data_IF_950787587830
#
_entry.id   IF_950787587830
#
_cell.length_a   1.000
_cell.length_b   1.000
_cell.length_c   1.000
_cell.angle_alpha   90.00
_cell.angle_beta   90.00
_cell.angle_gamma   90.00
#
_symmetry.space_group_name_H-M   'P 1'
#
loop_
_entity.id
_entity.type
_entity.pdbx_description
1 polymer ?
#
# COMPACT_ATOMS: atom_id res chain seq x y z
N UNK A 1 -4.60 -0.85 12.41
CA UNK A 1 -3.53 -1.54 12.28
C UNK A 1 -3.25 -2.78 13.24
N UNK A 2 -3.05 -2.37 15.00
CA UNK A 2 -3.06 -3.35 15.56
C UNK A 2 -4.04 -4.37 15.65
N UNK A 3 -4.57 -4.78 15.30
CA UNK A 3 -5.36 -5.97 14.84
C UNK A 3 -5.07 -6.69 13.76
N UNK A 4 -4.55 -5.82 12.90
CA UNK A 4 -3.80 -6.34 11.86
C UNK A 4 -2.45 -7.06 11.96
N UNK A 5 -1.94 -6.15 13.07
CA UNK A 5 -0.71 -6.65 13.69
C UNK A 5 -1.11 -8.19 13.86
N UNK A 6 -1.82 -8.45 15.13
CA UNK A 6 -2.38 -9.88 15.42
C UNK A 6 -2.97 -11.02 14.21
N UNK A 7 -3.30 -10.23 13.25
CA UNK A 7 -3.41 -11.16 12.36
C UNK A 7 -1.97 -11.56 11.92
N UNK A 8 -1.14 -10.81 11.52
CA UNK A 8 -0.21 -10.88 10.53
C UNK A 8 1.19 -11.56 11.65
N UNK A 9 1.08 -11.71 13.10
CA UNK A 9 1.28 -12.72 14.10
C UNK A 9 1.39 -14.22 13.68
N UNK A 10 -0.25 -14.09 13.75
CA UNK A 10 -1.09 -15.85 13.77
C UNK A 10 -0.59 -15.92 12.26
N UNK A 11 -0.69 -15.80 11.33
CA UNK A 11 -0.12 -16.22 10.18
C UNK A 11 1.29 -16.07 9.90
N UNK A 12 1.59 -16.07 11.30
CA UNK A 12 3.38 -16.15 11.11
C UNK A 12 4.36 -15.14 9.40
N UNK A 13 3.73 -13.56 9.59
CA UNK A 13 4.22 -13.10 8.25
C UNK A 13 5.60 -12.83 8.42
N UNK A 14 6.42 -12.61 7.14
CA UNK A 14 7.90 -12.66 7.25
C UNK A 14 7.90 -11.41 7.05
N UNK A 15 6.86 -10.65 6.34
CA UNK A 15 6.71 -8.92 6.68
C UNK A 15 5.76 -8.62 6.60
N UNK A 16 5.21 -7.37 6.95
CA UNK A 16 4.72 -6.21 6.28
C UNK A 16 4.70 -5.07 5.47
N UNK A 17 3.31 -4.92 4.43
CA UNK A 17 3.80 -3.90 3.63
C UNK A 17 2.34 -2.85 3.66
N UNK A 18 2.80 -1.42 4.02
CA UNK A 18 2.15 -0.75 3.85
C UNK A 18 2.13 0.45 2.93
N UNK A 19 0.57 0.62 2.05
CA UNK A 19 0.95 0.96 0.66
C UNK A 19 0.69 2.45 0.43
N UNK A 20 0.74 2.80 1.78
CA UNK A 20 0.54 4.66 1.56
C UNK A 20 -0.68 5.04 2.69
N UNK A 21 -0.62 6.30 2.74
CA UNK A 21 -1.82 7.15 3.30
C UNK A 21 -1.96 6.63 4.90
N UNK A 22 -0.52 7.38 5.84
CA UNK A 22 -0.24 7.16 7.07
C UNK A 22 -1.19 7.62 7.95
N UNK A 23 -1.61 8.51 8.09
CA UNK A 23 -2.47 9.74 8.53
C UNK A 23 -3.20 10.94 7.70
N UNK A 24 -4.20 11.42 8.09
CA UNK A 24 -4.84 12.30 7.17
C UNK A 24 -4.37 13.56 6.86
N UNK A 25 -3.31 13.89 7.87
CA UNK A 25 -2.62 15.44 7.99
C UNK A 25 -3.37 16.46 7.84
N UNK A 26 -4.45 16.49 6.63
CA UNK A 26 -5.45 17.96 6.44
C UNK A 26 -6.12 17.92 7.55
N UNK A 27 -7.27 17.04 7.90
CA UNK A 27 -7.91 17.16 8.74
C UNK A 27 -7.10 15.95 9.89
N UNK A 28 -8.04 15.87 11.31
CA UNK A 28 -7.87 15.03 12.12
C UNK A 28 -8.49 13.38 11.92
N UNK A 29 -7.30 12.27 12.32
CA UNK A 29 -7.71 10.84 12.26
C UNK A 29 -8.66 10.87 13.65
N UNK A 30 -9.82 10.03 13.79
CA UNK A 30 -10.25 9.46 14.84
C UNK A 30 -9.90 8.92 16.24
N UNK A 31 -8.96 8.30 15.84
CA UNK A 31 -8.39 7.79 16.91
C UNK A 31 -7.41 8.83 18.08
N UNK A 32 -6.82 9.31 16.93
CA UNK A 32 -6.03 10.76 17.93
C UNK A 32 -6.56 11.34 18.32
N UNK A 33 -8.45 11.79 18.09
CA UNK A 33 -8.73 12.94 18.70
C UNK A 33 -9.73 12.03 19.91
N UNK A 34 -9.56 10.76 19.75
CA UNK A 34 -10.12 10.00 21.09
C UNK A 34 -9.32 9.54 22.01
N UNK A 35 -7.75 9.65 21.87
CA UNK A 35 -6.73 9.57 23.17
C UNK A 35 -7.62 10.52 24.23
N UNK A 36 -7.47 10.00 25.48
CA UNK A 36 -7.80 10.49 26.58
C UNK A 36 -7.13 11.66 26.57
N UNK A 37 -6.17 12.21 26.34
CA UNK A 37 -4.86 13.57 26.67
C UNK A 37 -5.54 14.72 25.40
N UNK A 38 -6.01 14.09 24.67
CA UNK A 38 -6.43 15.15 23.05
C UNK A 38 -8.08 15.67 23.39
N UNK A 39 -8.98 14.24 24.33
CA UNK A 39 -10.19 14.63 24.52
C UNK A 39 -10.29 15.60 25.39
N UNK A 40 -9.34 15.88 26.79
CA UNK A 40 -9.15 16.94 27.71
C UNK A 40 -8.36 18.09 27.29
N UNK A 41 -7.51 17.71 26.37
CA UNK A 41 -7.14 19.27 25.59
C UNK A 41 -7.05 18.70 23.75
N UNK A 42 -8.43 19.37 23.12
CA UNK A 42 -8.11 19.35 21.66
C UNK A 42 -7.01 19.74 21.03
N UNK A 43 -6.53 19.13 20.18
CA UNK A 43 -4.98 19.51 19.42
C UNK A 43 -5.96 20.64 18.54
N UNK A 44 -4.73 21.32 17.97
CA UNK A 44 -4.93 22.49 16.77
C UNK A 44 -4.70 21.18 15.10
N UNK A 45 -4.79 21.71 14.38
CA UNK A 45 -4.21 21.11 12.85
C UNK A 45 -2.97 21.29 13.09
N UNK A 46 -2.34 22.27 13.57
CA UNK A 46 -0.84 22.31 13.06
C UNK A 46 0.31 21.49 14.71
N UNK A 47 -0.94 21.40 15.59
CA UNK A 47 -0.32 20.37 17.23
C UNK A 47 -0.76 19.07 16.24
N UNK A 48 -1.64 18.50 15.62
CA UNK A 48 -1.78 17.36 15.15
C UNK A 48 -0.85 17.03 14.13
N UNK A 49 -0.51 18.04 13.05
CA UNK A 49 0.39 17.38 11.81
C UNK A 49 1.86 16.97 12.42
N UNK A 50 2.52 17.84 13.79
CA UNK A 50 3.46 17.71 14.32
C UNK A 50 3.60 16.13 15.33
N UNK A 51 2.52 15.43 15.09
CA UNK A 51 2.49 13.76 15.96
C UNK A 51 2.08 13.52 15.44
N UNK A 52 1.28 13.67 14.24
CA UNK A 52 0.81 12.28 13.22
C UNK A 52 1.72 11.21 12.95
N UNK A 53 2.56 11.22 12.49
CA UNK A 53 3.63 10.54 11.80
C UNK A 53 4.50 9.58 13.42
N UNK A 54 4.93 10.50 14.32
CA UNK A 54 5.55 9.91 15.05
C UNK A 54 4.28 9.16 16.29
N UNK A 55 2.93 9.53 15.98
CA UNK A 55 2.11 8.33 16.84
C UNK A 55 1.77 7.60 15.99
N UNK A 56 1.63 7.48 14.35
CA UNK A 56 2.03 6.38 13.69
C UNK A 56 2.57 5.78 13.68
N UNK A 57 4.16 5.95 13.78
CA UNK A 57 4.83 5.16 14.38
C UNK A 57 4.64 3.99 15.61
N UNK A 58 4.18 4.60 16.45
CA UNK A 58 4.24 4.02 18.13
C UNK A 58 3.05 3.24 18.17
N UNK A 59 1.64 4.11 17.95
CA UNK A 59 0.72 3.41 17.40
C UNK A 59 0.27 2.51 16.55
N UNK A 60 0.82 2.49 15.47
CA UNK A 60 0.27 1.73 14.34
C UNK A 60 1.38 0.85 13.31
N UNK A 61 3.18 1.17 13.86
CA UNK A 61 4.21 0.25 13.40
C UNK A 61 4.53 -0.50 14.32
N UNK A 62 4.86 0.04 15.69
CA UNK A 62 5.21 -0.64 16.62
C UNK A 62 4.77 -2.05 17.24
N UNK A 63 2.97 -2.52 17.08
CA UNK A 63 2.23 -3.40 17.29
C UNK A 63 3.19 -4.89 16.28
N UNK A 64 3.71 -3.81 14.87
CA UNK A 64 3.77 -5.84 14.32
C UNK A 64 5.36 -6.66 15.26
N UNK A 65 6.23 -5.39 16.14
CA UNK A 65 6.93 -6.15 16.93
C UNK A 65 8.26 -6.03 16.03
N UNK A 66 9.02 -7.45 16.23
CA UNK A 66 9.83 -8.03 15.10
C UNK A 66 9.77 -8.35 13.71
N UNK A 67 8.31 -8.22 13.58
CA UNK A 67 8.08 -8.50 11.80
C UNK A 67 8.62 -7.20 11.04
N UNK A 68 9.46 -7.61 10.10
CA UNK A 68 9.69 -6.31 9.20
C UNK A 68 8.73 -5.46 8.44
N UNK A 69 8.47 -4.55 8.75
CA UNK A 69 7.38 -3.11 8.59
C UNK A 69 7.76 -2.39 6.69
N UNK A 70 7.53 -2.85 5.77
CA UNK A 70 7.68 -1.96 4.66
C UNK A 70 6.92 -0.83 4.28
N UNK A 71 7.37 0.54 4.34
CA UNK A 71 6.20 1.47 4.13
C UNK A 71 6.15 2.31 3.23
N UNK A 72 5.72 2.51 2.27
CA UNK A 72 4.99 2.68 1.10
C UNK A 72 4.30 4.60 1.30
N UNK A 73 4.62 5.53 0.61
CA UNK A 73 4.51 6.78 0.42
C UNK A 73 2.41 6.49 -0.49
N UNK A 74 1.96 7.56 0.19
CA UNK A 74 0.66 7.86 0.09
C UNK A 74 0.47 9.41 -0.84
N UNK A 75 -0.67 9.67 -1.13
CA UNK A 75 -1.16 11.14 -1.38
C UNK A 75 -0.82 12.17 0.17
N UNK A 76 -1.41 11.86 1.07
CA UNK A 76 -1.74 12.01 2.32
C UNK A 76 -0.12 12.50 3.00
N UNK A 77 0.84 11.77 2.81
CA UNK A 77 2.32 12.33 2.64
C UNK A 77 2.78 12.74 1.64
N UNK A 78 2.22 13.76 1.13
CA UNK A 78 2.26 14.44 0.08
C UNK A 78 1.53 16.34 -0.20
N UNK A 79 0.74 16.12 1.05
CA UNK A 79 0.05 17.31 0.85
C UNK A 79 0.61 18.79 1.31
N UNK A 80 1.30 19.46 0.50
CA UNK A 80 2.36 20.81 0.39
C UNK A 80 1.85 21.95 1.01
N UNK A 81 1.86 22.71 1.64
CA UNK A 81 3.10 22.53 2.22
C UNK A 81 3.01 21.87 3.05
N UNK A 82 2.23 20.87 3.78
CA UNK A 82 1.96 20.42 5.11
C UNK A 82 3.28 19.63 5.28
N UNK A 83 3.03 18.57 4.08
CA UNK A 83 4.07 17.45 4.28
C UNK A 83 4.80 17.79 2.67
N UNK A 84 5.88 17.03 2.74
CA UNK A 84 6.54 16.48 1.45
C UNK A 84 6.75 15.53 1.38
N UNK A 85 7.83 14.88 0.14
CA UNK A 85 8.13 13.83 -0.12
C UNK A 85 9.54 13.86 0.72
N UNK A 86 10.61 15.00 0.78
CA UNK A 86 10.99 15.23 2.04
C UNK A 86 11.20 14.76 3.22
N UNK A 87 10.24 15.28 3.44
CA UNK A 87 9.30 14.89 5.11
C UNK A 87 9.33 13.55 5.23
N UNK A 88 8.52 12.99 4.43
CA UNK A 88 8.44 11.57 4.42
C UNK A 88 9.88 10.89 4.55
N UNK A 89 10.66 11.10 3.57
CA UNK A 89 11.93 10.33 3.30
C UNK A 89 12.69 10.58 4.83
N UNK A 90 12.81 11.68 5.51
CA UNK A 90 13.49 12.22 6.63
C UNK A 90 12.78 11.28 8.15
N UNK A 91 11.48 11.47 8.26
CA UNK A 91 10.81 10.42 9.17
C UNK A 91 10.78 9.03 9.05
N UNK A 92 10.74 8.88 7.76
CA UNK A 92 11.20 7.16 7.69
C UNK A 92 12.02 6.59 7.30
N UNK A 93 13.26 6.99 7.52
CA UNK A 93 14.63 7.12 6.48
C UNK A 93 14.70 5.35 7.82
N UNK A 94 14.52 5.30 8.92
CA UNK A 94 15.04 3.86 9.13
C UNK A 94 13.63 2.90 8.53
N UNK A 95 12.77 2.65 8.18
CA UNK A 95 11.90 1.72 7.55
C UNK A 95 12.45 1.95 6.08
N UNK A 96 13.11 2.83 5.09
CA UNK A 96 13.35 2.68 4.01
C UNK A 96 14.83 2.72 3.51
N UNK A 97 15.73 2.69 4.81
CA UNK A 97 17.41 2.11 4.88
C UNK A 97 17.24 0.99 5.60
N UNK A 98 16.33 0.45 5.80
CA UNK A 98 16.90 -1.02 6.43
C UNK A 98 17.81 -1.89 5.62
N UNK A 99 18.48 -2.89 6.19
CA UNK A 99 19.62 -3.90 5.96
C UNK A 99 19.28 -4.44 4.65
N UNK A 100 17.90 -4.89 4.46
CA UNK A 100 17.59 -5.56 3.07
C UNK A 100 17.88 -4.60 1.91
N UNK A 101 17.02 -3.41 2.32
CA UNK A 101 16.63 -2.32 1.13
C UNK A 101 17.97 -1.48 0.64
N UNK A 102 18.75 -1.11 1.98
CA UNK A 102 20.18 -1.01 1.81
C UNK A 102 21.18 -1.85 0.61
N UNK A 103 20.95 -3.15 1.09
CA UNK A 103 21.77 -4.34 0.34
C UNK A 103 21.31 -4.14 -0.99
N UNK A 104 19.64 -4.17 -1.27
CA UNK A 104 19.16 -4.48 -2.66
C UNK A 104 19.53 -3.35 -3.31
N UNK A 105 19.27 -2.22 -2.88
CA UNK A 105 19.61 -1.17 -3.61
C UNK A 105 20.98 -0.95 -4.80
N UNK A 106 22.13 -0.98 -3.48
CA UNK A 106 23.16 -1.81 -3.95
C UNK A 106 23.87 -2.50 -4.68
N UNK A 107 22.89 -3.44 -4.94
CA UNK A 107 22.96 -4.49 -5.41
C UNK A 107 22.59 -4.25 -6.79
N UNK A 108 21.51 -3.15 -7.18
CA UNK A 108 20.73 -2.94 -8.38
C UNK A 108 21.97 -1.47 -8.88
N UNK A 109 22.51 -0.76 -8.11
CA UNK A 109 23.45 0.11 -8.57
C UNK A 109 24.70 0.66 -7.26
N UNK A 110 25.94 -0.17 -7.32
CA UNK A 110 26.44 0.32 -6.14
C UNK A 110 26.75 1.57 -5.95
N UNK A 111 26.81 2.69 -6.77
CA UNK A 111 26.77 3.81 -6.86
C UNK A 111 25.12 4.82 -6.01
N UNK A 112 24.31 3.91 -5.66
CA UNK A 112 22.66 4.48 -5.46
C UNK A 112 22.65 4.49 -3.71
N UNK A 113 23.44 5.54 -3.44
CA UNK A 113 23.10 5.99 -1.70
C UNK A 113 22.38 7.12 -1.14
N UNK A 114 21.30 7.02 -2.63
CA UNK A 114 20.23 7.91 -1.83
C UNK A 114 18.76 7.46 -1.37
N UNK A 115 18.62 7.88 -0.29
CA UNK A 115 16.53 7.44 -0.11
C UNK A 115 15.86 7.65 -1.15
N UNK A 116 14.79 7.45 -1.57
CA UNK A 116 13.84 7.35 -2.26
C UNK A 116 12.69 6.81 -1.80
N UNK A 117 10.83 7.08 -2.38
CA UNK A 117 10.05 7.28 -1.92
C UNK A 117 9.59 5.44 -2.66
N UNK A 118 10.43 4.97 -3.88
CA UNK A 118 10.26 4.18 -4.63
C UNK A 118 11.57 3.09 -4.06
N UNK A 119 11.60 1.72 -4.07
CA UNK A 119 12.17 0.74 -3.66
C UNK A 119 12.04 -0.61 -3.72
N UNK A 120 12.73 -1.53 -4.00
CA UNK A 120 13.01 -2.98 -4.12
C UNK A 120 13.33 -4.34 -3.35
N UNK A 121 13.28 -5.20 -3.17
CA UNK A 121 13.81 -6.12 -2.80
C UNK A 121 13.09 -7.26 -3.39
N UNK A 122 14.20 -8.28 -3.07
CA UNK A 122 13.79 -9.88 -3.02
C UNK A 122 13.93 -10.50 -1.57
N UNK A 123 12.78 -11.11 -2.25
CA UNK A 123 12.85 -12.46 -0.99
C UNK A 123 12.25 -13.23 -1.46
N UNK A 124 13.43 -14.89 -1.75
CA UNK A 124 13.08 -16.52 -1.86
C UNK A 124 11.97 -16.50 -3.35
N UNK A 125 12.92 -15.71 -3.94
CA UNK A 125 12.22 -15.69 -5.61
C UNK A 125 11.46 -14.67 -5.59
N UNK A 126 10.96 -13.65 -5.34
CA UNK A 126 9.82 -12.94 -5.40
C UNK A 126 10.37 -12.12 -5.63
N UNK A 127 10.68 -10.30 -6.50
CA UNK A 127 10.82 -9.34 -6.27
C UNK A 127 9.68 -8.74 -6.51
N UNK A 128 9.67 -7.82 -5.16
CA UNK A 128 9.17 -6.88 -4.60
C UNK A 128 9.37 -5.42 -5.15
N UNK A 129 8.34 -4.60 -5.73
CA UNK A 129 8.72 -3.15 -6.09
C UNK A 129 7.20 -2.15 -5.73
N UNK A 130 8.09 -1.29 -4.65
CA UNK A 130 7.25 -0.01 -4.34
C UNK A 130 7.18 0.80 -5.47
N UNK A 131 6.35 1.19 -6.01
CA UNK A 131 6.37 2.67 -6.93
C UNK A 131 5.78 3.44 -6.49
N UNK A 132 5.99 4.78 -6.47
CA UNK A 132 5.55 6.08 -5.68
C UNK A 132 4.72 6.73 -7.01
N UNK A 133 3.28 6.54 -6.79
CA UNK A 133 1.81 6.93 -7.23
C UNK A 133 1.32 7.93 -6.29
N UNK A 134 2.14 8.73 -5.19
CA UNK A 134 1.45 9.56 -3.72
C UNK A 134 0.78 10.41 -4.82
N UNK A 135 1.23 11.07 -6.18
CA UNK A 135 0.24 12.13 -7.02
C UNK A 135 0.13 11.33 -8.42
N UNK A 136 -1.35 11.39 -8.87
CA UNK A 136 -1.75 10.88 -10.20
C UNK A 136 -1.01 11.61 -11.51
N UNK A 137 0.03 12.71 -11.00
CA UNK A 137 0.74 13.38 -12.35
C UNK A 137 1.53 12.31 -12.84
N UNK A 138 2.16 11.60 -12.53
CA UNK A 138 2.93 10.58 -13.75
C UNK A 138 4.29 9.70 -12.21
N UNK A 139 4.68 8.66 -12.92
CA UNK A 139 5.98 8.38 -12.27
C UNK A 139 7.07 9.17 -13.29
N UNK A 140 8.01 9.45 -12.63
CA UNK A 140 9.27 10.59 -13.19
C UNK A 140 10.29 9.94 -13.43
N UNK A 141 10.65 10.36 -14.67
CA UNK A 141 11.82 9.92 -15.64
C UNK A 141 12.80 9.40 -14.80
N UNK A 142 12.82 9.61 -13.53
CA UNK A 142 13.81 9.19 -12.52
C UNK A 142 13.26 7.54 -12.21
N UNK A 143 12.18 7.36 -11.85
CA UNK A 143 11.80 6.25 -11.30
C UNK A 143 11.40 5.38 -12.14
N UNK A 144 11.10 5.83 -13.52
CA UNK A 144 10.82 4.98 -14.65
C UNK A 144 11.94 4.59 -14.76
N UNK A 145 13.30 4.94 -15.10
CA UNK A 145 14.34 4.58 -15.67
C UNK A 145 14.95 3.74 -14.72
N UNK A 146 14.63 3.50 -12.92
CA UNK A 146 14.91 3.03 -12.53
C UNK A 146 14.74 1.76 -12.45
N UNK A 147 13.49 1.93 -12.32
CA UNK A 147 11.70 0.21 -12.60
C UNK A 147 12.51 -0.25 -13.42
N UNK A 148 12.63 -0.23 -14.72
CA UNK A 148 12.94 -0.46 -16.11
C UNK A 148 13.94 -1.49 -16.14
N UNK A 149 15.44 -0.66 -15.73
CA UNK A 149 16.81 -1.33 -15.58
C UNK A 149 16.60 -2.00 -14.27
N UNK A 150 15.92 -2.25 -13.63
CA UNK A 150 15.80 -2.90 -12.09
C UNK A 150 15.40 -4.68 -12.79
N UNK A 151 13.97 -4.06 -13.42
CA UNK A 151 13.40 -5.09 -13.70
C UNK A 151 13.64 -5.91 -14.87
N UNK A 152 14.99 -5.06 -15.95
CA UNK A 152 15.03 -6.31 -16.91
C UNK A 152 16.10 -7.32 -16.53
N UNK A 153 16.87 -6.73 -14.74
CA UNK A 153 17.69 -7.74 -13.87
C UNK A 153 16.89 -8.96 -13.85
N UNK A 154 16.10 -8.48 -13.10
CA UNK A 154 14.80 -9.63 -12.84
C UNK A 154 14.59 -10.59 -13.36
N UNK A 155 13.97 -10.41 -14.36
CA UNK A 155 13.67 -10.96 -15.87
C UNK A 155 14.62 -11.45 -15.96
N UNK A 156 15.54 -11.18 -16.15
CA UNK A 156 17.28 -12.07 -16.71
C UNK A 156 17.76 -12.98 -15.19
N UNK A 157 17.10 -12.71 -14.06
CA UNK A 157 17.37 -13.64 -13.11
C UNK A 157 16.62 -15.23 -12.91
N UNK A 158 17.30 -16.33 -13.47
CA UNK A 158 16.39 -17.63 -13.15
C UNK A 158 15.76 -17.70 -11.95
N UNK A 159 16.41 -17.33 -10.62
CA UNK A 159 15.82 -17.50 -9.12
C UNK A 159 14.91 -16.52 -8.96
N UNK A 160 14.78 -15.69 -10.15
CA UNK A 160 13.00 -14.32 -9.38
C UNK A 160 12.15 -15.33 -10.34
N UNK A 161 11.19 -16.07 -9.68
CA UNK A 161 9.78 -16.65 -10.51
C UNK A 161 8.63 -15.43 -10.54
N UNK A 162 8.67 -14.92 -9.66
CA UNK A 162 7.91 -13.58 -8.79
C UNK A 162 7.86 -12.57 -9.00
N UNK A 163 7.43 -11.50 -9.67
CA UNK A 163 7.14 -9.99 -9.63
C UNK A 163 5.82 -9.52 -8.65
N UNK A 164 5.95 -8.69 -7.53
CA UNK A 164 4.87 -8.18 -7.18
C UNK A 164 5.02 -6.45 -7.24
N UNK A 165 4.27 -5.79 -7.77
CA UNK A 165 4.48 -4.57 -7.78
C UNK A 165 3.32 -3.70 -6.54
N UNK A 166 3.88 -2.86 -5.40
CA UNK A 166 2.83 -2.30 -4.79
C UNK A 166 2.48 -0.95 -4.92
N UNK A 167 1.75 0.18 -4.95
CA UNK A 167 1.94 1.23 -4.66
C UNK A 167 0.85 2.20 -4.40
N UNK A 168 0.04 3.32 -4.23
CA UNK A 168 -0.61 3.57 -3.47
C UNK A 168 -1.81 3.86 -4.56
N UNK A 169 -2.00 4.52 -5.52
CA UNK A 169 -3.00 4.89 -6.29
C UNK A 169 -2.46 3.71 -7.65
N UNK A 170 -3.59 3.32 -8.26
CA UNK A 170 -3.73 2.20 -8.67
C UNK A 170 -3.51 2.72 -10.50
N UNK A 171 -2.23 1.63 -10.89
CA UNK A 171 -2.26 1.90 -12.34
C UNK A 171 -4.01 1.92 -13.35
N UNK A 172 -3.56 2.87 -14.63
CA UNK A 172 -4.43 3.66 -15.02
C UNK A 172 -5.54 2.10 -15.98
N UNK A 173 -6.46 2.56 -16.09
CA UNK A 173 -7.81 1.46 -16.76
C UNK A 173 -7.97 0.27 -15.68
N UNK A 174 -7.77 0.87 -14.33
CA UNK A 174 -8.49 -0.07 -13.64
C UNK A 174 -9.98 0.21 -13.44
N UNK A 175 -10.80 -0.68 -12.35
CA UNK A 175 -11.79 -0.70 -12.20
C UNK A 175 -12.24 0.83 -11.52
N UNK A 176 -11.57 0.86 -10.64
CA UNK A 176 -11.71 2.27 -9.84
C UNK A 176 -10.78 3.57 -10.81
N UNK A 177 -11.33 3.66 -11.47
CA UNK A 177 -10.39 4.91 -12.54
C UNK A 177 -10.51 6.32 -11.86
N UNK A 178 -11.63 6.44 -11.14
CA UNK A 178 -11.48 7.97 -10.02
C UNK A 178 -10.79 7.58 -9.23
N UNK A 179 -9.94 7.03 -8.80
CA UNK A 179 -9.29 6.92 -8.15
C UNK A 179 -7.59 6.21 -8.30
N UNK A 180 -7.43 6.46 -9.62
CA UNK A 180 -6.45 5.81 -9.91
C UNK A 180 -5.12 6.73 -10.69
N UNK A 181 -4.25 6.08 -11.10
CA UNK A 181 -3.92 7.45 -11.85
C UNK A 181 -4.05 7.84 -13.45
N UNK A 182 -5.71 7.62 -13.52
CA UNK A 182 -6.62 8.24 -15.03
C UNK A 182 -6.78 9.50 -14.28
N UNK A 183 -6.31 10.12 -13.10
CA UNK A 183 -6.76 11.70 -12.87
C UNK A 183 -5.54 12.54 -13.51
N UNK A 184 -4.64 11.94 -14.06
CA UNK A 184 -3.98 12.85 -15.36
C UNK A 184 -4.06 12.19 -16.32
N UNK A 185 -3.39 13.16 -17.76
CA UNK A 185 -3.19 12.77 -18.89
C UNK A 185 -1.69 11.54 -18.88
N UNK A 186 -0.46 12.69 -18.41
CA UNK A 186 0.78 11.77 -17.97
C UNK A 186 0.90 10.90 -16.64
N UNK A 187 0.05 10.43 -16.08
CA UNK A 187 -0.73 9.40 -14.67
C UNK A 187 -1.03 8.60 -16.08
N UNK A 188 -1.94 8.80 -16.57
CA UNK A 188 -2.11 7.24 -17.98
C UNK A 188 -0.96 6.66 -18.59
N UNK A 189 -0.51 7.66 -19.49
CA UNK A 189 0.85 7.56 -20.56
C UNK A 189 1.89 6.67 -19.29
N UNK A 190 2.53 7.39 -18.22
CA UNK A 190 3.41 6.69 -17.55
C UNK A 190 2.55 5.26 -16.70
N UNK A 191 1.55 5.58 -16.38
CA UNK A 191 0.96 4.32 -15.37
C UNK A 191 0.65 2.93 -16.88
N UNK A 192 0.36 3.46 -17.98
CA UNK A 192 0.21 1.96 -18.88
C UNK A 192 1.70 1.81 -19.46
N UNK A 193 2.42 2.26 -19.87
CA UNK A 193 3.88 2.00 -19.71
C UNK A 193 4.81 1.12 -18.82
N UNK A 194 3.79 1.35 -17.14
CA UNK A 194 4.87 0.34 -16.27
C UNK A 194 3.86 -1.13 -16.45
N UNK A 195 2.34 -0.79 -16.79
CA UNK A 195 1.61 -1.75 -16.86
C UNK A 195 1.85 -2.98 -18.11
N UNK A 196 2.56 -2.09 -19.41
CA UNK A 196 2.95 -2.96 -20.12
C UNK A 196 4.34 -3.50 -20.09
N UNK A 197 5.20 -3.00 -19.30
CA UNK A 197 6.65 -3.41 -19.04
C UNK A 197 6.01 -4.97 -17.98
N UNK A 198 4.96 -4.64 -17.16
CA UNK A 198 4.86 -5.75 -16.07
C UNK A 198 4.35 -6.46 -17.18
N UNK A 199 3.50 -6.85 -18.23
CA UNK A 199 2.58 -7.84 -19.08
C UNK A 199 3.72 -8.46 -19.89
N UNK A 200 4.81 -7.41 -20.42
CA UNK A 200 5.80 -8.73 -20.91
C UNK A 200 6.42 -9.48 -19.49
N UNK A 201 6.59 -8.75 -18.75
CA UNK A 201 7.30 -9.99 -17.57
C UNK A 201 6.29 -10.76 -17.25
N UNK A 202 5.15 -10.41 -17.36
CA UNK A 202 4.37 -12.00 -17.94
C UNK A 202 4.19 -13.35 -18.98
N UNK A 203 4.10 -12.16 -20.19
CA UNK A 203 3.45 -13.25 -21.23
C UNK A 203 5.26 -13.54 -21.78
N UNK A 204 6.63 -12.77 -22.15
CA UNK A 204 7.65 -12.90 -22.49
C UNK A 204 8.99 -13.42 -21.86
N UNK A 205 8.69 -13.02 -20.61
CA UNK A 205 9.54 -13.39 -19.62
C UNK A 205 9.14 -14.63 -18.68
N UNK A 206 7.60 -15.12 -18.65
CA UNK A 206 6.79 -16.00 -17.89
C UNK A 206 7.15 -16.08 -16.52
N UNK A 207 7.62 -14.75 -16.05
CA UNK A 207 7.13 -14.70 -14.11
C UNK A 207 5.43 -14.17 -13.83
N UNK A 208 4.94 -15.42 -12.81
CA UNK A 208 4.31 -14.40 -12.31
C UNK A 208 3.87 -13.48 -11.56
N UNK A 209 3.37 -12.45 -12.10
CA UNK A 209 3.12 -11.06 -12.09
C UNK A 209 1.84 -10.49 -10.88
N UNK A 210 2.06 -9.80 -9.57
CA UNK A 210 0.63 -9.24 -9.37
C UNK A 210 0.96 -7.78 -9.05
N UNK A 211 -0.13 -6.97 -8.82
CA UNK A 211 -0.34 -5.66 -8.98
C UNK A 211 -1.21 -5.21 -7.60
N UNK A 212 -0.43 -5.14 -6.44
CA UNK A 212 -1.19 -4.49 -5.18
C UNK A 212 -0.99 -2.64 -5.61
N UNK A 213 -2.53 -2.17 -5.14
CA UNK A 213 -2.88 -0.78 -4.69
C UNK A 213 -3.52 -0.40 -3.63
N UNK A 214 -3.59 0.65 -2.94
CA UNK A 214 -4.62 1.42 -2.07
C UNK A 214 -5.27 2.25 -2.56
N UNK A 215 -5.37 3.53 -1.56
CA UNK A 215 -5.66 4.63 -1.99
C UNK A 215 -7.45 4.49 -1.74
N UNK A 216 -8.01 3.45 -3.10
CA UNK A 216 -9.62 3.50 -2.67
C UNK A 216 -9.65 2.65 -1.26
N UNK A 217 -10.78 3.47 -0.67
CA UNK A 217 -10.94 2.27 0.87
C UNK A 217 -12.17 1.70 0.94
N UNK A 218 -12.09 0.64 -0.01
CA UNK A 218 -12.51 -0.83 -0.18
C UNK A 218 -11.44 -1.87 -0.43
N UNK A 219 -11.97 -2.80 -0.87
CA UNK A 219 -10.95 -4.32 -1.00
C UNK A 219 -11.90 -4.40 -2.65
N UNK A 220 -11.14 -5.05 -3.48
CA UNK A 220 -11.11 -5.33 -4.58
C UNK A 220 -10.48 -6.19 -5.39
N UNK A 221 -10.83 -7.56 -5.82
CA UNK A 221 -10.02 -8.66 -6.83
C UNK A 221 -10.32 -8.24 -8.03
N UNK A 222 -9.33 -8.54 -9.20
CA UNK A 222 -9.32 -8.12 -10.09
C UNK A 222 -8.91 -6.89 -11.01
N UNK A 223 -8.63 -5.93 -10.48
CA UNK A 223 -9.21 -4.44 -10.78
C UNK A 223 -9.12 -4.17 -12.17
N UNK A 224 -8.37 -4.62 -12.88
CA UNK A 224 -7.68 -4.43 -14.13
C UNK A 224 -8.95 -5.85 -14.99
N UNK A 225 -9.54 -5.99 -14.90
CA UNK A 225 -10.48 -7.07 -15.51
C UNK A 225 -11.54 -6.10 -16.21
N UNK A 226 -11.12 -5.11 -17.35
CA UNK A 226 -11.93 -4.12 -17.58
C UNK A 226 -11.49 -4.38 -19.33
N UNK A 227 -12.87 -3.72 -19.96
CA UNK A 227 -13.02 -4.18 -21.40
C UNK A 227 -11.06 -3.12 -22.14
N UNK A 228 -10.45 -1.90 -21.30
CA UNK A 228 -9.50 -1.66 -21.86
C UNK A 228 -8.24 -2.16 -21.90
N UNK A 229 -8.26 -3.22 -20.78
CA UNK A 229 -6.82 -3.98 -20.92
C UNK A 229 -7.00 -5.76 -21.11
N UNK A 230 -8.09 -5.99 -21.48
CA UNK A 230 -8.59 -7.45 -22.35
C UNK A 230 -8.32 -7.22 -23.78
N UNK A 231 -8.39 -5.74 -24.10
CA UNK A 231 -7.68 -5.28 -25.45
C UNK A 231 -6.91 -5.18 -25.94
N UNK A 232 -5.94 -4.60 -25.10
CA UNK A 232 -4.70 -3.98 -24.97
C UNK A 232 -3.43 -4.95 -24.30
N UNK A 233 -3.54 -6.03 -24.99
CA UNK A 233 -2.57 -6.97 -24.36
C UNK A 233 -2.70 -8.21 -22.99
N UNK A 234 -3.75 -7.96 -22.01
CA UNK A 234 -4.02 -9.09 -21.70
C UNK A 234 -4.34 -7.97 -20.00
N UNK A 235 -5.04 -9.03 -19.30
CA UNK A 235 -5.21 -8.57 -17.66
C UNK A 235 -4.44 -9.22 -17.14
N UNK A 236 -3.96 -8.09 -16.54
CA UNK A 236 -2.65 -8.54 -14.84
C UNK A 236 -3.62 -8.65 -13.88
N UNK A 237 -3.47 -9.90 -12.51
CA UNK A 237 -4.06 -9.53 -11.67
C UNK A 237 -3.54 -8.77 -10.62
N UNK A 238 -4.50 -8.29 -9.96
CA UNK A 238 -4.33 -6.76 -9.32
C UNK A 238 -5.76 -6.70 -8.27
N UNK A 239 -4.75 -5.68 -6.93
CA UNK A 239 -6.31 -5.97 -6.20
C UNK A 239 -6.04 -4.11 -5.65
N UNK A 240 -7.06 -3.90 -5.07
CA UNK A 240 -6.87 -2.82 -4.10
C UNK A 240 -7.23 -3.41 -2.92
N UNK A 241 -6.24 -2.90 -1.76
CA UNK A 241 -6.83 -3.01 -0.33
C UNK A 241 -6.51 -1.98 0.74
N UNK A 242 -7.43 -1.31 0.17
CA UNK A 242 -7.50 0.58 1.17
C UNK A 242 -8.28 0.05 2.36
N UNK A 243 -8.02 -0.82 3.10
CA UNK A 243 -9.24 -1.57 3.97
C UNK A 243 -8.35 -1.39 5.65
N UNK A 244 -7.01 -1.11 5.71
CA UNK A 244 -6.39 -0.64 7.25
C UNK A 244 -6.77 0.50 7.81
N UNK A 245 -7.85 0.85 7.88
CA UNK A 245 -8.28 2.25 8.38
C UNK A 245 -9.39 3.19 7.36
N UNK A 246 -9.68 4.43 7.94
CA UNK A 246 -10.21 5.24 7.44
C UNK A 246 -11.48 5.04 6.91
N UNK A 247 -12.12 6.07 6.97
CA UNK A 247 -13.73 5.84 6.81
C UNK A 247 -14.05 4.72 4.65
N UNK A 248 -14.83 4.52 5.03
CA UNK A 248 -15.21 3.27 3.87
C UNK A 248 -15.36 4.45 2.53
N UNK A 249 -15.59 3.93 1.32
CA UNK A 249 -16.19 4.59 0.13
C UNK A 249 -17.00 3.31 -0.49
N UNK A 250 -17.90 4.28 -1.27
CA UNK A 250 -19.05 2.97 -2.25
C UNK A 250 -18.00 2.22 -3.38
N UNK A 251 -18.32 1.13 -3.33
CA UNK A 251 -17.88 0.40 -4.66
C UNK A 251 -18.10 1.28 -6.23
N UNK A 252 -17.18 1.03 -6.82
CA UNK A 252 -17.42 2.10 -7.96
C UNK A 252 -18.56 0.97 -8.78
N UNK A 253 -19.19 2.04 -9.80
CA UNK A 253 -20.85 1.34 -10.18
C UNK A 253 -20.32 -0.06 -10.95
N UNK A 254 -18.93 0.03 -11.61
CA UNK A 254 -18.59 -1.17 -12.71
C UNK A 254 -17.84 -2.25 -11.87
N UNK A 255 -18.56 -2.52 -9.93
CA UNK A 255 -17.10 -3.30 -9.56
C UNK A 255 -17.67 -4.73 -9.98
N UNK A 256 -18.94 -5.19 -10.34
CA UNK A 256 -19.36 -6.13 -11.01
C UNK A 256 -18.40 -6.68 -11.75
N UNK A 257 -17.76 -6.28 -12.30
CA UNK A 257 -16.49 -7.01 -13.33
C UNK A 257 -15.40 -7.32 -12.56
N UNK A 258 -15.17 -7.12 -11.45
CA UNK A 258 -13.92 -7.54 -10.37
C UNK A 258 -14.52 -8.89 -10.12
N UNK A 259 -13.32 -9.53 -10.02
CA UNK A 259 -13.84 -10.82 -9.39
C UNK A 259 -13.79 -10.93 -8.13
N UNK A 260 -14.48 -10.15 -7.39
CA UNK A 260 -14.55 -9.79 -5.78
C UNK A 260 -14.37 -8.30 -5.44
N UNK A 261 -15.42 -7.79 -5.23
CA UNK A 261 -15.64 -6.68 -4.37
C UNK A 261 -16.12 -6.58 -2.76
N UNK A 262 -15.72 -5.88 -2.11
CA UNK A 262 -16.30 -5.77 -0.45
C UNK A 262 -15.75 -3.96 0.14
N UNK A 263 -16.73 -3.61 0.38
CA UNK A 263 -16.95 -2.01 1.11
C UNK A 263 -17.34 -2.27 2.73
N UNK A 264 -17.37 -1.82 3.19
CA UNK A 264 -18.05 -1.88 5.11
C UNK A 264 -16.94 -2.92 5.79
N UNK A 265 -15.81 -2.94 5.12
CA UNK A 265 -14.95 -4.03 6.01
C UNK A 265 -13.50 -3.21 6.44
N UNK A 266 -12.97 -4.01 7.57
CA UNK A 266 -11.34 -3.55 7.61
C UNK A 266 -10.76 -5.36 7.48
N UNK A 267 -9.48 -5.31 6.63
CA UNK A 267 -8.40 -6.54 6.82
C UNK A 267 -7.63 -5.75 6.23
N UNK A 268 -6.67 -7.25 6.01
CA UNK A 268 -5.29 -7.49 4.97
C UNK A 268 -5.03 -8.43 4.44
N UNK A 269 -4.39 -8.32 2.94
CA UNK A 269 -4.24 -9.32 1.99
C UNK A 269 -3.27 -9.86 2.49
N UNK A 270 -3.41 -10.92 2.69
CA UNK A 270 -2.27 -12.46 3.07
C UNK A 270 -1.87 -12.73 1.57
N UNK A 271 -0.24 -12.39 1.36
CA UNK A 271 0.24 -13.59 0.05
C UNK A 271 0.87 -14.58 0.98
N UNK A 272 0.78 -15.63 -0.02
CA UNK A 272 1.58 -17.36 0.38
C UNK A 272 1.46 -18.12 -0.63
N UNK A 273 3.32 -17.69 -0.93
CA UNK A 273 3.95 -18.06 -2.17
C UNK A 273 4.23 -19.33 -2.00
N UNK A 274 3.98 -19.73 -3.20
CA UNK A 274 3.51 -21.48 -3.48
C UNK A 274 5.45 -22.22 -3.85
N UNK A 275 5.74 -23.24 -3.63
CA UNK A 275 6.93 -24.03 -4.19
C UNK A 275 7.46 -23.21 -5.30
N UNK A 276 6.22 -23.22 -6.58
CA UNK A 276 6.23 -22.98 -7.90
C UNK A 276 6.76 -21.31 -7.89
N UNK A 277 6.59 -20.49 -6.95
CA UNK A 277 6.68 -19.32 -7.35
C UNK A 277 5.37 -18.37 -7.53
N UNK A 278 4.31 -19.18 -7.90
CA UNK A 278 3.10 -18.65 -7.79
C UNK A 278 2.04 -18.33 -6.03
N UNK A 279 1.75 -17.05 -6.12
CA UNK A 279 1.22 -16.37 -4.90
C UNK A 279 -0.05 -16.57 -4.57
N UNK A 280 -0.59 -17.24 -4.14
CA UNK A 280 -2.10 -17.38 -3.15
C UNK A 280 -2.13 -15.91 -2.71
N UNK A 281 -3.46 -15.00 -3.03
CA UNK A 281 -3.72 -14.31 -1.93
C UNK A 281 -4.68 -14.01 -1.45
N UNK A 282 -5.31 -13.70 -0.24
CA UNK A 282 -6.24 -14.23 0.38
C UNK A 282 -6.73 -12.62 1.29
N UNK A 283 -8.09 -12.25 1.67
CA UNK A 283 -8.20 -11.33 2.10
C UNK A 283 -9.10 -11.52 3.26
N UNK A 284 -8.21 -11.28 4.40
CA UNK A 284 -8.36 -11.51 5.99
C UNK A 284 -9.40 -10.04 6.68
N UNK A 285 -10.34 -10.67 6.81
CA UNK A 285 -11.16 -9.28 7.45
C UNK A 285 -11.01 -9.23 9.04
N UNK A 286 -10.87 -8.44 9.40
CA UNK A 286 -10.68 -7.80 10.52
C UNK A 286 -12.16 -7.88 11.39
N UNK A 287 -12.25 -8.10 12.08
CA UNK A 287 -13.69 -8.20 13.23
C UNK A 287 -13.52 -7.47 14.38
N UNK A 288 -14.25 -6.71 15.06
CA UNK A 288 -14.10 -5.98 15.77
C UNK A 288 -13.56 -6.73 17.40
N UNK A 289 -14.39 -8.25 17.64
CA UNK A 289 -13.50 -9.14 18.56
C UNK A 289 -11.52 -9.59 17.85
N UNK A 290 -11.61 -9.22 17.24
CA UNK A 290 -10.01 -9.28 16.42
C UNK A 290 -9.04 -7.98 17.30
N UNK A 291 -9.93 -7.07 18.00
CA UNK A 291 -8.95 -5.73 18.40
C UNK A 291 -8.46 -5.78 19.60
N UNK A 292 -6.96 -6.08 19.93
CA UNK A 292 -6.65 -6.08 21.06
C UNK A 292 -6.86 -5.12 22.59
N UNK A 293 -7.19 -6.21 23.33
CA UNK A 293 -7.53 -5.47 24.79
C UNK A 293 -7.01 -4.19 25.01
N UNK A 294 -5.51 -4.19 24.83
CA UNK A 294 -4.79 -2.94 25.01
C UNK A 294 -5.34 -1.81 23.92
N UNK A 295 -5.89 -1.79 23.41
CA UNK A 295 -6.40 -1.04 22.45
C UNK A 295 -7.77 -0.66 22.73
N UNK A 296 -8.77 -1.34 23.28
CA UNK A 296 -9.85 -1.06 23.88
C UNK A 296 -9.55 -0.77 25.00
N UNK A 297 -8.99 -0.97 25.77
CA UNK A 297 -8.65 0.49 26.94
C UNK A 297 -7.96 1.38 27.20
N UNK A 298 -7.48 1.56 25.72
CA UNK A 298 -6.87 3.11 25.44
C UNK A 298 -7.76 3.92 25.04
N UNK A 299 -8.73 3.41 23.55
CA UNK A 299 -9.82 4.53 23.44
C UNK A 299 -11.19 4.06 23.77
N UNK A 300 -11.14 3.24 24.16
CA UNK A 300 -12.67 2.70 24.81
C UNK A 300 -13.37 1.73 24.22
N UNK A 301 -14.16 1.08 24.58
CA UNK A 301 -14.78 -0.07 23.96
C UNK A 301 -15.94 0.38 23.12
N UNK A 302 -16.55 1.84 23.54
CA UNK A 302 -17.50 2.24 22.70
C UNK A 302 -17.09 2.99 21.10
N UNK A 303 -15.90 3.53 21.41
CA UNK A 303 -14.76 3.88 20.04
C UNK A 303 -14.96 2.82 19.09
N UNK A 304 -13.76 1.54 19.74
CA UNK A 304 -13.51 0.91 19.01
C UNK A 304 -15.24 0.02 18.18
N UNK A 305 -16.25 0.11 19.31
CA UNK A 305 -17.42 -0.30 18.49
C UNK A 305 -18.52 0.69 17.60
N UNK A 306 -18.05 1.74 17.35
CA UNK A 306 -18.78 2.83 16.51
C UNK A 306 -17.44 2.68 15.45
N UNK A 307 -16.40 2.10 15.15
CA UNK A 307 -15.58 1.94 14.40
C UNK A 307 -15.67 1.07 13.80
N UNK A 308 -16.61 0.22 13.86
CA UNK A 308 -16.88 -1.29 12.87
C UNK A 308 -18.18 -0.87 13.17
N UNK A 309 -19.24 -0.28 13.54
CA UNK A 309 -20.85 -0.49 13.72
C UNK A 309 -21.01 1.46 12.72
N UNK A 310 -20.20 2.33 12.41
CA UNK A 310 -20.77 3.13 11.62
C UNK A 310 -19.22 3.74 10.95
N UNK A 311 -18.36 4.10 11.12
CA UNK A 311 -17.10 4.68 11.00
C UNK A 311 -16.89 3.32 9.60
N UNK A 312 -16.87 2.02 10.06
CA UNK A 312 -16.95 1.59 8.40
C UNK A 312 -18.15 1.67 7.24
N UNK A 313 -19.15 2.26 7.74
CA UNK A 313 -19.96 2.17 6.75
C UNK A 313 -19.27 2.92 5.30
N UNK A 314 -19.97 2.47 3.95
CA UNK A 314 -19.43 3.13 3.10
C UNK A 314 -19.89 4.41 2.78
N UNK A 315 -19.22 5.94 2.65
CA UNK A 315 -19.93 7.10 2.51
C UNK A 315 -20.37 7.77 1.18
#
# INVERSE_FOLDING_TARGET
>A
MPGIAETAKKNRAVFYWHLGDLRAIYTFDEDIQHQPEHIAKPLSIADYESIAWPDFIDSQIAPFGPIPFFVGIGNHETISPLKTREDFLLQFADWLDTPVLRAQRLRDDPRDHRLKTYFHWIDRGVAFYYLDSATAEQFDGAQMGWFERTLAKDLADPTVTSIVTGMHKALPESISAGHSMNESPTGIESGRRVYADLLRAQNDAHKHVYVLASHSHFYMDGIFNTAYWKQNGGVLPGWIVGTAGAVRYVLPPNSADARGAQTNVYGSLIGIVQPTGEINFEFEKLAEADIPEAVTSRYGHEFVHWCFAENSQAK
#
